data_IF_539889509583
#
_entry.id   IF_539889509583
#
_cell.length_a   1.000
_cell.length_b   1.000
_cell.length_c   1.000
_cell.angle_alpha   90.00
_cell.angle_beta   90.00
_cell.angle_gamma   90.00
#
_symmetry.space_group_name_H-M   'P 1'
#
loop_
_entity.id
_entity.type
_entity.pdbx_description
1 polymer ?
#
# COMPACT_ATOMS: atom_id res chain seq x y z
N UNK A 1 -14.36 -24.88 -3.15
CA UNK A 1 -13.78 -24.44 -1.59
C UNK A 1 -12.67 -23.32 -1.75
N UNK A 2 -11.86 -23.71 -3.14
CA UNK A 2 -10.76 -23.20 -3.18
C UNK A 2 -10.80 -21.47 -3.07
N UNK A 3 -11.72 -20.94 -3.63
CA UNK A 3 -11.94 -19.53 -3.62
C UNK A 3 -12.24 -18.53 -2.23
N UNK A 4 -12.45 -19.16 -1.05
CA UNK A 4 -12.40 -18.97 0.23
C UNK A 4 -11.67 -18.53 0.44
N UNK A 5 -10.27 -19.09 0.69
CA UNK A 5 -9.15 -18.80 1.04
C UNK A 5 -8.91 -17.21 0.53
N UNK A 6 -8.63 -17.12 -0.50
CA UNK A 6 -8.50 -15.96 -1.37
C UNK A 6 -9.02 -15.18 -1.33
N UNK A 7 -10.90 -15.29 -0.90
CA UNK A 7 -11.48 -14.25 -0.39
C UNK A 7 -11.08 -13.94 0.93
N UNK A 8 -11.14 -14.56 1.61
CA UNK A 8 -10.58 -14.29 2.96
C UNK A 8 -9.26 -13.19 3.36
N UNK A 9 -8.15 -13.99 2.71
CA UNK A 9 -6.83 -13.06 2.61
C UNK A 9 -7.41 -11.97 1.76
N UNK A 10 -7.90 -11.46 0.40
CA UNK A 10 -8.28 -10.18 0.05
C UNK A 10 -8.99 -9.56 0.80
N UNK A 11 -10.07 -9.41 1.85
CA UNK A 11 -10.51 -8.94 2.36
C UNK A 11 -9.69 -8.09 3.59
N UNK A 12 -8.89 -9.80 3.84
CA UNK A 12 -7.88 -9.06 5.60
C UNK A 12 -7.32 -7.82 5.15
N UNK A 13 -6.24 -8.19 3.45
CA UNK A 13 -5.66 -7.39 2.89
C UNK A 13 -5.80 -5.93 3.07
N UNK A 14 -7.49 -5.56 2.47
CA UNK A 14 -7.94 -4.65 2.78
C UNK A 14 -8.58 -4.04 4.21
N UNK A 15 -8.56 -4.47 4.76
CA UNK A 15 -8.60 -4.18 6.16
C UNK A 15 -7.41 -3.33 6.73
N UNK A 16 -6.41 -4.25 6.93
CA UNK A 16 -5.34 -4.09 6.95
C UNK A 16 -5.04 -2.48 6.66
N UNK A 17 -5.37 -2.69 5.02
CA UNK A 17 -4.51 -1.02 4.65
C UNK A 17 -5.62 0.01 4.75
N UNK A 18 -7.39 -0.38 5.21
CA UNK A 18 -7.92 0.48 5.68
C UNK A 18 -7.69 1.30 7.19
N UNK A 19 -6.98 0.03 8.45
CA UNK A 19 -6.53 0.51 9.57
C UNK A 19 -5.21 1.46 9.36
N UNK A 20 -4.17 0.85 8.53
CA UNK A 20 -3.57 1.88 8.21
C UNK A 20 -3.92 3.38 7.62
N UNK A 21 -4.57 3.56 7.09
CA UNK A 21 -4.89 4.64 6.98
C UNK A 21 -5.73 5.58 7.64
N UNK A 22 -6.05 4.80 8.49
CA UNK A 22 -7.12 5.36 9.35
C UNK A 22 -6.21 5.32 10.69
N UNK A 23 -5.29 4.91 10.95
CA UNK A 23 -4.23 4.92 11.74
C UNK A 23 -3.46 6.23 11.35
N UNK A 24 -3.05 6.82 10.19
CA UNK A 24 -2.54 8.14 9.55
C UNK A 24 -3.18 9.22 9.78
N UNK A 25 -4.53 8.97 9.42
CA UNK A 25 -5.44 10.09 9.58
C UNK A 25 -5.72 10.58 10.65
N UNK A 26 -5.92 9.83 12.14
CA UNK A 26 -5.49 10.36 13.24
C UNK A 26 -4.52 10.64 14.24
N UNK A 27 -3.37 10.73 13.22
CA UNK A 27 -2.10 10.82 14.05
C UNK A 27 -1.54 9.94 14.90
N UNK A 28 -2.33 8.65 14.87
CA UNK A 28 -2.16 7.75 15.36
C UNK A 28 -0.79 6.91 15.40
N UNK A 29 -0.56 7.18 14.33
CA UNK A 29 0.87 6.70 13.39
C UNK A 29 1.51 7.79 12.53
N UNK A 30 2.40 7.75 12.42
CA UNK A 30 3.65 8.99 11.57
C UNK A 30 4.77 7.93 10.58
N UNK A 31 4.31 7.09 9.60
CA UNK A 31 5.39 6.49 8.94
C UNK A 31 6.23 7.36 7.97
N UNK A 32 7.20 7.20 7.48
CA UNK A 32 8.56 8.18 6.64
C UNK A 32 7.47 7.40 5.08
N UNK A 33 7.52 8.77 4.78
CA UNK A 33 7.30 8.35 2.98
C UNK A 33 7.85 6.75 2.75
N UNK A 34 8.95 6.64 2.70
CA UNK A 34 9.80 5.48 2.69
C UNK A 34 9.26 4.16 2.86
N UNK A 35 8.22 4.11 3.90
CA UNK A 35 7.67 3.28 4.81
C UNK A 35 6.32 2.88 4.10
N UNK A 36 5.35 4.49 3.86
CA UNK A 36 4.54 3.86 3.03
C UNK A 36 4.96 3.37 1.23
N UNK A 37 5.65 3.81 0.90
CA UNK A 37 6.03 3.15 -0.42
C UNK A 37 6.90 1.87 -0.35
N UNK A 38 7.43 1.34 0.39
CA UNK A 38 7.81 -0.34 0.76
C UNK A 38 6.19 -0.81 1.04
N UNK A 39 5.72 -0.45 1.63
CA UNK A 39 4.53 -1.32 1.64
C UNK A 39 3.12 -1.55 0.57
N UNK A 40 3.02 -0.10 0.29
CA UNK A 40 2.67 -0.25 -1.69
C UNK A 40 3.21 -1.20 -1.94
N UNK A 41 4.70 -1.34 -2.61
CA UNK A 41 5.57 -2.23 -3.55
C UNK A 41 5.50 -3.70 -3.19
N UNK A 42 5.04 -4.12 -1.22
CA UNK A 42 4.90 -5.26 -1.41
C UNK A 42 3.46 -5.76 -1.05
N UNK A 43 2.53 -4.66 -1.00
CA UNK A 43 0.71 -4.86 -1.68
C UNK A 43 0.77 -5.88 -3.26
N UNK A 44 1.59 -4.63 -3.83
CA UNK A 44 1.80 -4.67 -5.13
C UNK A 44 2.44 -6.04 -5.61
N UNK A 45 3.57 -6.52 -4.84
CA UNK A 45 4.33 -7.80 -5.20
C UNK A 45 3.55 -8.98 -5.01
N UNK A 46 2.93 -8.98 -4.07
CA UNK A 46 1.73 -10.31 -3.75
C UNK A 46 0.97 -9.88 -4.52
N UNK A 47 0.08 -8.69 -4.83
CA UNK A 47 -1.01 -8.97 -6.46
C UNK A 47 -0.84 -9.55 -7.29
N UNK A 48 0.63 -9.09 -8.02
CA UNK A 48 1.61 -10.01 -8.84
C UNK A 48 1.51 -11.48 -9.13
N UNK A 49 2.02 -11.69 -7.86
CA UNK A 49 2.03 -13.12 -7.69
C UNK A 49 0.64 -14.12 -7.92
N UNK A 50 -0.54 -13.17 -6.65
CA UNK A 50 -1.63 -13.80 -7.25
C UNK A 50 -2.13 -13.70 -8.76
N UNK A 51 -1.40 -13.02 -9.66
CA UNK A 51 -1.86 -12.93 -10.89
C UNK A 51 -1.35 -14.16 -11.67
N UNK A 52 -0.18 -14.32 -11.69
CA UNK A 52 0.74 -14.99 -12.31
C UNK A 52 0.35 -16.98 -11.27
N UNK A 53 -0.56 -16.83 -10.37
CA UNK A 53 -0.87 -18.35 -9.82
C UNK A 53 -2.12 -18.59 -10.64
N UNK A 54 -2.93 -17.73 -11.30
CA UNK A 54 -3.80 -17.97 -11.98
C UNK A 54 -5.51 -17.17 -11.73
N UNK A 55 -5.15 -16.25 -10.22
CA UNK A 55 -6.39 -15.93 -10.25
C UNK A 55 -6.08 -14.37 -9.81
N UNK A 56 -6.25 -14.39 -11.80
CA UNK A 56 -6.15 -12.85 -12.27
C UNK A 56 -7.31 -11.34 -11.71
N UNK A 57 -8.38 -11.61 -11.23
CA UNK A 57 -8.94 -10.47 -10.29
C UNK A 57 -8.72 -10.56 -9.20
N UNK A 58 -8.53 -10.93 -7.85
CA UNK A 58 -8.06 -10.91 -6.94
C UNK A 58 -6.76 -10.38 -6.78
N UNK A 59 -5.66 -10.83 -7.66
CA UNK A 59 -4.38 -10.02 -8.08
C UNK A 59 -3.82 -8.68 -8.45
N UNK A 60 -5.14 -8.75 -9.47
CA UNK A 60 -5.37 -7.14 -9.93
C UNK A 60 -5.94 -6.34 -8.84
N UNK A 61 -6.92 -6.46 -8.47
CA UNK A 61 -7.27 -5.50 -7.36
C UNK A 61 -6.51 -5.49 -6.14
N UNK A 62 -5.56 -6.29 -5.61
CA UNK A 62 -4.64 -6.21 -4.58
C UNK A 62 -3.42 -5.58 -5.52
N UNK A 63 -2.94 -5.32 -6.37
CA UNK A 63 -2.07 -5.02 -7.08
C UNK A 63 -2.13 -3.52 -7.28
N UNK A 64 -3.32 -3.14 -7.46
CA UNK A 64 -3.85 -1.95 -7.93
C UNK A 64 -3.49 -0.96 -6.92
N UNK A 65 -4.00 -1.65 -6.14
CA UNK A 65 -4.48 -1.15 -4.41
C UNK A 65 -3.01 -0.65 -3.65
N UNK A 66 -2.12 -1.81 -3.84
CA UNK A 66 -0.80 -1.51 -3.62
C UNK A 66 -0.05 -0.49 -4.29
N UNK A 67 -0.22 -0.23 -5.65
CA UNK A 67 0.61 0.87 -6.38
C UNK A 67 -0.28 2.01 -5.80
N UNK A 68 -1.67 2.28 -5.86
CA UNK A 68 -1.66 3.61 -5.16
C UNK A 68 -1.23 3.93 -4.14
N UNK A 69 -0.92 3.25 -2.89
CA UNK A 69 -0.59 3.49 -1.61
C UNK A 69 1.09 3.41 -2.01
N UNK A 70 1.69 2.82 -2.59
CA UNK A 70 3.27 3.57 -2.81
C UNK A 70 2.81 4.55 -3.70
N UNK A 71 2.41 5.48 -4.40
CA UNK A 71 2.18 6.62 -5.03
C UNK A 71 1.82 7.66 -3.97
N UNK A 72 1.54 7.03 -3.12
CA UNK A 72 0.68 8.00 -1.83
C UNK A 72 2.00 8.39 -1.17
N UNK A 73 2.98 7.48 -0.47
CA UNK A 73 4.15 7.53 -0.16
C UNK A 73 4.88 8.63 -0.80
N UNK A 74 4.98 8.93 -1.75
CA UNK A 74 5.70 10.02 -2.37
C UNK A 74 5.08 11.35 -1.97
N UNK A 75 4.52 11.56 -2.20
CA UNK A 75 3.59 12.60 -1.46
C UNK A 75 3.36 13.35 -0.07
N UNK A 76 3.73 12.24 1.06
CA UNK A 76 4.16 12.82 2.05
C UNK A 76 4.99 13.36 2.82
N UNK A 77 6.40 13.55 1.89
CA UNK A 77 7.68 14.24 2.41
C UNK A 77 7.51 15.36 1.82
N UNK A 78 7.39 16.66 2.51
CA UNK A 78 7.29 17.70 1.70
C UNK A 78 8.93 17.96 0.97
N UNK A 79 9.06 18.60 -0.12
CA UNK A 79 10.74 18.49 -0.94
C UNK A 79 11.45 18.95 -0.20
N UNK A 80 12.49 18.65 -0.03
CA UNK A 80 14.24 19.25 0.67
C UNK A 80 14.04 20.96 -0.26
N UNK A 81 13.41 21.38 -1.14
CA UNK A 81 13.99 22.45 -2.26
C UNK A 81 13.64 23.71 -1.29
N UNK A 82 13.28 23.88 -0.01
CA UNK A 82 12.93 24.66 1.06
C UNK A 82 14.46 25.10 1.94
N UNK A 83 15.67 24.19 2.02
CA UNK A 83 16.74 24.33 2.87
C UNK A 83 17.83 24.59 2.05
N UNK A 84 17.95 25.32 0.86
CA UNK A 84 18.72 26.14 0.17
C UNK A 84 18.86 27.81 0.37
N UNK A 85 18.60 28.31 1.28
CA UNK A 85 18.76 30.00 1.19
C UNK A 85 19.39 30.77 2.47
N UNK A 86 20.42 29.58 3.01
CA UNK A 86 21.20 29.38 4.29
C UNK A 86 22.50 30.11 3.75
N UNK A 87 22.38 31.62 2.79
CA UNK A 87 24.13 32.01 2.53
C UNK A 87 24.38 32.21 4.24
#
# INVERSE_FOLDING_TARGET
MDNLGLMILTVFIMIVVLLFFAGVAVDFISPSALQVQLFGIQVTLMGVLIVVAGYQGYGFAIGVVGLLIGMFGTFRDPSPAADKSRD
#
